data_IF_784511201941
#
_entry.id   IF_784511201941
#
_cell.length_a   1.000
_cell.length_b   1.000
_cell.length_c   1.000
_cell.angle_alpha   90.00
_cell.angle_beta   90.00
_cell.angle_gamma   90.00
#
_symmetry.space_group_name_H-M   'P 1'
#
loop_
_entity.id
_entity.type
_entity.pdbx_description
1 polymer ?
#
# COMPACT_ATOMS: atom_id res chain seq x y z
N UNK A 1 23.90 -7.46 -5.32
CA UNK A 1 22.73 -7.85 -4.99
C UNK A 1 21.67 -7.12 -5.30
N UNK A 2 20.65 -7.72 -5.67
CA UNK A 2 19.87 -7.40 -5.67
C UNK A 2 19.12 -6.95 -4.56
N UNK A 3 18.72 -6.36 -3.56
CA UNK A 3 18.26 -5.99 -2.87
C UNK A 3 16.68 -5.47 -3.21
N UNK A 4 15.99 -6.68 -2.54
CA UNK A 4 14.64 -6.25 -2.83
C UNK A 4 13.84 -5.49 -1.70
N UNK A 5 13.24 -4.54 -2.57
CA UNK A 5 12.58 -3.62 -2.06
C UNK A 5 11.32 -3.77 -0.65
N UNK A 6 11.71 -3.74 0.42
CA UNK A 6 10.35 -4.02 1.29
C UNK A 6 9.37 -3.84 1.02
N UNK A 7 8.22 -4.47 1.36
CA UNK A 7 6.87 -4.12 0.83
C UNK A 7 6.54 -3.41 2.48
N UNK A 8 6.17 -1.91 2.12
CA UNK A 8 5.66 -0.66 2.77
C UNK A 8 4.64 -1.18 3.56
N UNK A 9 5.03 -1.10 5.13
CA UNK A 9 3.65 -0.63 5.89
C UNK A 9 2.26 0.02 5.59
N UNK A 10 1.82 0.00 6.73
CA UNK A 10 0.40 0.74 6.32
C UNK A 10 0.32 2.37 6.87
N UNK A 11 1.48 2.14 8.03
CA UNK A 11 1.86 3.75 8.52
C UNK A 11 3.00 3.92 7.18
N UNK A 12 3.64 3.33 6.56
CA UNK A 12 4.39 4.15 5.92
C UNK A 12 3.89 4.61 4.55
N UNK A 13 2.91 3.85 4.24
CA UNK A 13 1.95 4.16 3.05
C UNK A 13 0.93 5.52 3.30
N UNK A 14 0.66 5.84 4.36
CA UNK A 14 -0.15 6.59 5.06
C UNK A 14 0.75 8.23 5.56
N UNK A 15 2.00 7.56 5.66
CA UNK A 15 2.47 9.16 6.34
C UNK A 15 3.42 9.43 4.86
N UNK A 16 3.59 8.58 3.88
CA UNK A 16 4.38 8.99 2.94
C UNK A 16 3.93 10.25 2.32
N UNK A 17 5.09 11.15 1.67
CA UNK A 17 4.68 12.22 1.03
C UNK A 17 3.67 11.54 -0.35
N UNK A 18 3.01 12.88 -0.69
CA UNK A 18 2.41 12.23 -2.57
C UNK A 18 3.26 12.06 -3.22
N UNK A 19 4.49 12.96 -3.56
CA UNK A 19 5.64 12.38 -4.32
C UNK A 19 6.01 11.24 -4.42
N UNK A 20 6.60 10.50 -2.83
CA UNK A 20 6.63 9.83 -2.80
C UNK A 20 6.02 8.06 -3.18
N UNK A 21 4.73 8.56 -3.39
CA UNK A 21 3.82 7.40 -3.83
C UNK A 21 3.95 6.73 -5.09
N UNK A 22 4.46 8.03 -6.47
CA UNK A 22 4.63 7.10 -6.88
C UNK A 22 5.97 6.50 -7.25
N UNK A 23 6.88 6.69 -7.05
CA UNK A 23 8.20 5.82 -7.13
C UNK A 23 8.19 4.52 -6.01
N UNK A 24 7.46 4.54 -5.06
CA UNK A 24 7.00 3.82 -4.38
C UNK A 24 6.27 2.12 -5.03
N UNK A 25 5.12 2.43 -5.95
CA UNK A 25 4.30 1.92 -6.57
C UNK A 25 5.23 1.18 -7.91
N UNK A 26 6.26 2.03 -8.26
CA UNK A 26 6.68 1.57 -9.15
C UNK A 26 7.80 0.50 -9.21
N UNK A 27 8.72 0.98 -7.71
CA UNK A 27 9.78 -0.38 -7.47
C UNK A 27 8.78 -1.67 -6.40
N UNK A 28 7.81 -1.18 -6.33
CA UNK A 28 7.66 -2.62 -5.96
C UNK A 28 6.49 -3.05 -7.33
N UNK A 29 6.26 -2.58 -8.86
CA UNK A 29 6.09 -3.37 -9.89
C UNK A 29 7.16 -3.77 -10.48
N UNK A 30 8.21 -3.05 -10.41
CA UNK A 30 9.71 -4.15 -11.00
C UNK A 30 9.82 -5.01 -10.22
N UNK A 31 9.24 -5.28 -8.59
CA UNK A 31 10.03 -6.64 -8.35
C UNK A 31 8.67 -7.36 -7.97
N UNK A 32 7.82 -7.10 -8.80
CA UNK A 32 6.22 -7.74 -9.11
C UNK A 32 5.49 -8.25 -7.76
N UNK A 33 5.69 -7.66 -6.70
CA UNK A 33 5.19 -7.10 -5.42
C UNK A 33 3.83 -6.66 -5.32
N UNK A 34 3.71 -5.32 -6.12
CA UNK A 34 2.21 -4.51 -6.16
C UNK A 34 1.26 -5.22 -5.74
N UNK A 35 1.04 -6.59 -6.45
CA UNK A 35 -0.36 -7.27 -6.35
C UNK A 35 -0.45 -7.71 -4.88
N UNK A 36 0.63 -8.51 -4.18
CA UNK A 36 0.55 -8.45 -3.06
C UNK A 36 0.54 -7.87 -2.00
N UNK A 37 1.00 -6.36 -1.79
CA UNK A 37 0.30 -5.47 -1.33
C UNK A 37 -0.82 -4.81 -1.25
N UNK A 38 -1.43 -4.78 -2.10
CA UNK A 38 -2.93 -4.88 -2.99
C UNK A 38 -3.71 -5.92 -1.83
N UNK A 39 -3.77 -7.35 -2.17
CA UNK A 39 -4.18 -8.34 -1.95
C UNK A 39 -4.24 -7.87 -0.45
N UNK A 40 -3.33 -7.76 0.25
CA UNK A 40 -2.94 -7.83 1.77
C UNK A 40 -4.08 -6.40 2.18
N UNK A 41 -3.84 -5.51 1.80
CA UNK A 41 -5.00 -4.26 2.31
C UNK A 41 -6.22 -4.66 1.67
N UNK A 42 -6.83 -5.24 0.84
CA UNK A 42 -8.17 -5.87 0.73
C UNK A 42 -8.59 -7.04 1.81
N UNK A 43 -7.29 -7.57 2.18
CA UNK A 43 -8.11 -8.38 3.39
C UNK A 43 -7.95 -7.74 4.52
N UNK A 44 -7.64 -6.36 4.84
CA UNK A 44 -7.95 -6.03 5.98
C UNK A 44 -8.76 -4.99 5.73
N UNK A 45 -9.37 -4.63 4.72
CA UNK A 45 -10.71 -3.94 4.38
C UNK A 45 -11.62 -5.06 5.10
N UNK A 46 -11.46 -6.21 4.41
CA UNK A 46 -12.33 -7.30 4.99
C UNK A 46 -12.78 -7.61 5.72
N UNK A 47 -11.72 -8.00 6.77
CA UNK A 47 -11.22 -8.52 7.87
C UNK A 47 -10.99 -7.91 9.02
N UNK A 48 -10.24 -6.99 9.08
CA UNK A 48 -10.12 -6.20 10.09
C UNK A 48 -10.86 -5.22 11.48
N UNK A 49 -10.23 -4.82 12.38
CA UNK A 49 -11.44 -4.32 12.88
C UNK A 49 -11.76 -3.29 12.30
N UNK A 50 -12.54 -2.26 12.82
CA UNK A 50 -12.72 -1.11 12.08
C UNK A 50 -12.18 -0.04 12.11
N UNK A 51 -11.16 0.15 12.68
CA UNK A 51 -10.25 0.85 12.80
C UNK A 51 -8.91 0.95 11.17
N UNK A 52 -8.81 -0.73 11.50
CA UNK A 52 -7.70 -1.07 10.59
C UNK A 52 -8.78 -1.01 8.97
N UNK A 53 -9.83 -1.40 9.14
CA UNK A 53 -10.71 -1.14 7.94
C UNK A 53 -10.54 0.07 7.18
N UNK A 54 -10.27 1.20 8.10
CA UNK A 54 -10.55 2.94 7.74
C UNK A 54 -8.67 2.94 7.15
N UNK A 55 -8.01 2.56 8.01
CA UNK A 55 -5.98 2.87 7.55
C UNK A 55 -6.12 2.19 6.18
N UNK A 56 -6.36 0.78 6.33
CA UNK A 56 -6.44 -0.17 5.14
C UNK A 56 -6.98 0.70 3.47
N UNK A 57 -8.49 1.04 3.93
CA UNK A 57 -9.02 1.80 2.61
C UNK A 57 -8.67 3.10 2.06
N UNK A 58 -7.80 3.61 3.48
CA UNK A 58 -6.95 5.43 3.04
C UNK A 58 -5.88 5.10 2.70
N UNK A 59 -4.80 3.95 2.83
CA UNK A 59 -3.74 3.16 1.80
C UNK A 59 -4.49 3.07 0.38
N UNK A 60 -5.09 2.46 0.51
CA UNK A 60 -5.44 1.89 -0.97
C UNK A 60 -5.66 3.53 -1.81
N UNK A 61 -6.64 4.52 -1.20
CA UNK A 61 -6.81 5.43 -1.70
C UNK A 61 -5.79 6.22 -2.21
N UNK A 62 -4.92 7.04 -1.36
CA UNK A 62 -3.02 7.13 -0.95
C UNK A 62 -2.97 6.46 -2.64
N UNK A 63 -2.78 5.69 -2.35
CA UNK A 63 -2.27 4.24 -3.97
C UNK A 63 -2.41 4.53 -5.16
N UNK A 64 -4.16 5.24 -4.91
CA UNK A 64 -4.58 5.50 -6.45
C UNK A 64 -5.84 4.32 -6.69
N UNK A 65 -6.01 3.19 -5.65
CA UNK A 65 -6.61 2.21 -6.51
C UNK A 65 -8.39 2.64 -5.91
N UNK A 66 -8.82 3.22 -5.03
CA UNK A 66 -10.01 3.83 -4.60
C UNK A 66 -10.60 5.26 -4.41
N UNK A 67 -11.55 5.80 -5.18
CA UNK A 67 -11.59 7.06 -5.70
C UNK A 67 -11.60 7.77 -3.92
N UNK A 68 -11.10 8.73 -3.59
CA UNK A 68 -11.38 9.80 -2.41
C UNK A 68 -12.68 10.16 -1.78
#
# INVERSE_FOLDING_TARGET
MDQLVPIPSLDDILNAPRDAVAPMIADLRRDKRLSMLVHDLNIRVLTGEPTQKDRARRALEALGFVPS
#
